data_IF_593631142604
#
_entry.id   IF_593631142604
#
_cell.length_a   1.000
_cell.length_b   1.000
_cell.length_c   1.000
_cell.angle_alpha   90.00
_cell.angle_beta   90.00
_cell.angle_gamma   90.00
#
_symmetry.space_group_name_H-M   'P 1'
#
loop_
_entity.id
_entity.type
_entity.pdbx_description
1 polymer ?
#
# COMPACT_ATOMS: atom_id res chain seq x y z
N UNK A 1 12.38 -25.96 1.41
CA UNK A 1 11.22 -27.11 0.83
C UNK A 1 12.04 -28.51 1.55
N UNK A 2 11.14 -28.70 2.58
CA UNK A 2 11.67 -30.58 3.31
C UNK A 2 11.26 -31.59 3.03
N UNK A 3 11.94 -33.17 2.65
CA UNK A 3 11.92 -34.42 2.43
C UNK A 3 10.84 -34.47 3.83
N UNK A 4 9.64 -35.57 4.07
CA UNK A 4 9.07 -35.89 5.30
C UNK A 4 9.28 -37.15 5.14
N UNK A 5 9.94 -37.46 5.73
CA UNK A 5 10.32 -39.10 6.59
C UNK A 5 9.11 -39.86 7.56
N UNK A 6 9.28 -40.65 7.79
CA UNK A 6 8.34 -41.03 9.61
C UNK A 6 9.40 -40.70 10.51
N UNK A 7 10.81 -40.54 10.08
CA UNK A 7 11.56 -39.92 11.81
C UNK A 7 11.28 -38.63 11.96
N UNK A 8 11.15 -37.69 10.93
CA UNK A 8 10.50 -36.10 10.97
C UNK A 8 8.68 -35.56 11.25
N UNK A 9 8.41 -36.64 10.49
CA UNK A 9 6.68 -36.46 10.25
C UNK A 9 5.96 -35.69 11.54
N UNK A 10 6.24 -36.25 12.57
CA UNK A 10 5.80 -35.77 13.66
C UNK A 10 6.10 -33.98 13.89
N UNK A 11 7.62 -34.14 14.19
CA UNK A 11 7.89 -32.61 13.65
C UNK A 11 7.52 -31.88 12.78
N UNK A 12 7.49 -32.32 11.48
CA UNK A 12 6.93 -31.38 10.81
C UNK A 12 5.17 -30.53 10.57
N UNK A 13 4.52 -32.10 10.85
CA UNK A 13 3.20 -31.97 10.24
C UNK A 13 2.28 -31.64 11.87
N UNK A 14 3.00 -32.22 13.41
CA UNK A 14 2.38 -31.55 14.12
C UNK A 14 3.04 -30.31 14.79
N UNK A 15 4.40 -30.03 14.70
CA UNK A 15 5.04 -29.19 15.43
C UNK A 15 5.00 -28.49 14.77
N UNK A 16 5.73 -28.25 13.73
CA UNK A 16 5.86 -26.67 12.87
C UNK A 16 4.58 -26.06 12.34
N UNK A 17 3.51 -27.01 12.34
CA UNK A 17 2.22 -26.57 11.49
C UNK A 17 1.21 -25.54 13.11
N UNK A 18 1.87 -25.99 13.87
CA UNK A 18 1.48 -24.81 15.00
C UNK A 18 1.79 -23.16 15.00
N UNK A 19 2.74 -23.16 14.39
CA UNK A 19 3.51 -21.56 13.64
C UNK A 19 3.05 -21.27 12.62
N UNK A 20 3.21 -22.12 11.47
CA UNK A 20 3.17 -21.65 9.89
C UNK A 20 2.62 -22.80 9.41
N UNK A 21 1.90 -22.64 7.97
CA UNK A 21 1.13 -23.74 7.33
C UNK A 21 1.81 -24.16 7.13
N UNK A 22 1.35 -25.90 6.82
CA UNK A 22 2.56 -26.63 6.04
C UNK A 22 2.11 -27.37 5.06
N UNK A 23 2.58 -26.84 3.38
CA UNK A 23 1.74 -27.52 2.22
C UNK A 23 2.67 -28.56 2.23
N UNK A 24 2.03 -29.96 2.29
CA UNK A 24 2.93 -31.37 2.13
C UNK A 24 2.40 -31.20 0.61
N UNK A 25 3.15 -31.75 -0.36
CA UNK A 25 3.39 -32.25 -1.87
C UNK A 25 3.60 -33.93 -1.68
N UNK A 26 2.63 -34.38 -2.12
CA UNK A 26 2.55 -35.81 -2.33
C UNK A 26 2.97 -35.96 -3.81
N UNK A 27 4.47 -36.87 -4.09
CA UNK A 27 4.52 -37.11 -5.49
C UNK A 27 5.22 -38.72 -5.51
N UNK A 28 5.45 -38.98 -7.19
CA UNK A 28 6.08 -39.48 -7.32
C UNK A 28 6.81 -39.58 -8.49
N UNK A 29 8.27 -40.50 -9.01
CA UNK A 29 9.16 -39.98 -9.61
C UNK A 29 8.58 -40.67 -11.42
N UNK A 30 7.85 -41.27 -10.94
CA UNK A 30 6.75 -42.01 -12.13
C UNK A 30 5.54 -41.62 -12.65
N UNK A 31 5.22 -40.57 -12.13
CA UNK A 31 4.18 -39.69 -12.36
C UNK A 31 4.91 -38.39 -12.32
N UNK A 32 4.38 -38.24 -14.06
CA UNK A 32 5.08 -36.56 -13.89
C UNK A 32 4.35 -35.31 -13.61
N UNK A 33 3.06 -35.52 -13.70
CA UNK A 33 2.12 -34.38 -13.42
C UNK A 33 2.36 -34.19 -11.63
N UNK A 34 2.70 -35.36 -11.13
CA UNK A 34 3.56 -35.01 -9.50
C UNK A 34 3.91 -34.34 -8.97
N UNK A 35 5.48 -34.71 -9.99
CA UNK A 35 6.68 -33.85 -10.08
C UNK A 35 6.13 -32.28 -10.69
N UNK A 36 5.47 -32.15 -11.32
CA UNK A 36 5.12 -31.04 -11.98
C UNK A 36 4.26 -30.18 -10.97
N UNK A 37 3.31 -30.82 -10.20
CA UNK A 37 2.66 -30.06 -8.86
C UNK A 37 3.90 -29.77 -7.96
N UNK A 38 4.58 -30.68 -7.38
CA UNK A 38 5.19 -30.23 -6.65
C UNK A 38 6.33 -29.13 -6.59
N UNK A 39 6.85 -29.15 -8.14
CA UNK A 39 7.72 -28.37 -8.95
C UNK A 39 7.18 -26.71 -8.64
N UNK A 40 5.62 -26.67 -9.07
CA UNK A 40 5.17 -25.11 -9.26
C UNK A 40 4.73 -25.05 -7.76
N UNK A 41 4.38 -25.97 -6.80
CA UNK A 41 4.10 -25.34 -5.59
C UNK A 41 5.35 -24.50 -4.29
N UNK A 42 6.33 -25.49 -4.91
CA UNK A 42 7.81 -25.17 -4.47
C UNK A 42 8.30 -23.08 -4.75
N UNK A 43 8.18 -23.15 -6.33
CA UNK A 43 7.63 -21.57 -6.81
C UNK A 43 7.17 -20.54 -5.99
N UNK A 44 5.91 -20.64 -6.10
CA UNK A 44 5.09 -20.09 -5.85
C UNK A 44 4.88 -19.86 -3.95
N UNK A 45 5.41 -20.59 -3.63
CA UNK A 45 5.47 -20.77 -1.88
C UNK A 45 6.79 -20.27 -1.41
N UNK A 46 8.08 -19.77 -2.02
CA UNK A 46 9.02 -19.65 -2.19
C UNK A 46 8.92 -18.10 -1.11
N UNK A 47 8.43 -17.43 -2.11
CA UNK A 47 8.13 -15.72 -1.23
C UNK A 47 7.52 -15.76 -0.30
N UNK A 48 6.96 -16.48 0.64
CA UNK A 48 6.05 -16.96 1.67
C UNK A 48 6.72 -18.02 2.52
N UNK A 49 7.71 -18.28 2.66
CA UNK A 49 8.80 -18.78 3.55
C UNK A 49 8.70 -18.74 5.00
N UNK A 50 8.33 -17.75 5.64
CA UNK A 50 8.18 -17.32 6.82
C UNK A 50 6.42 -17.67 7.02
N UNK A 51 5.62 -17.95 6.26
CA UNK A 51 4.38 -18.26 6.63
C UNK A 51 4.03 -19.67 6.39
N UNK A 52 4.06 -20.04 5.33
CA UNK A 52 4.56 -21.71 4.88
C UNK A 52 5.58 -22.55 4.64
N UNK A 53 5.50 -23.53 5.09
CA UNK A 53 6.55 -24.36 5.22
C UNK A 53 6.43 -25.65 3.87
N UNK A 54 7.34 -25.30 2.55
CA UNK A 54 6.76 -26.36 1.50
C UNK A 54 7.37 -27.88 2.27
N UNK A 55 6.14 -28.80 1.91
CA UNK A 55 6.83 -30.14 2.58
C UNK A 55 6.67 -31.14 1.54
N UNK A 56 7.11 -32.31 1.22
CA UNK A 56 7.06 -33.12 0.47
C UNK A 56 7.18 -34.59 0.99
N UNK A 57 6.45 -35.46 0.43
CA UNK A 57 6.05 -37.09 0.65
C UNK A 57 6.68 -37.93 -0.73
N UNK A 58 7.68 -38.21 -1.06
CA UNK A 58 7.86 -39.52 -1.53
C UNK A 58 6.69 -40.67 -1.94
N UNK A 59 5.76 -40.89 -2.33
CA UNK A 59 5.13 -41.88 -2.44
C UNK A 59 5.83 -43.30 -2.53
N UNK A 60 6.66 -43.43 -3.36
CA UNK A 60 7.45 -44.53 -3.72
C UNK A 60 7.83 -45.22 -2.26
N UNK A 61 8.63 -44.14 -1.43
CA UNK A 61 9.39 -44.36 -0.67
C UNK A 61 8.93 -44.36 0.90
N UNK A 62 7.52 -43.41 0.75
CA UNK A 62 6.94 -42.99 2.20
C UNK A 62 5.61 -43.77 2.43
N UNK A 63 5.31 -44.98 1.59
CA UNK A 63 3.87 -44.97 1.47
C UNK A 63 2.92 -45.36 2.54
N UNK A 64 3.61 -45.41 3.76
CA UNK A 64 2.73 -45.28 5.45
C UNK A 64 2.66 -43.90 5.81
N UNK A 65 3.05 -43.04 5.30
CA UNK A 65 2.71 -41.86 5.53
C UNK A 65 1.65 -41.15 4.05
N UNK A 66 1.47 -41.72 3.20
CA UNK A 66 0.62 -41.29 2.26
C UNK A 66 -0.66 -41.90 2.77
N UNK A 67 -0.46 -43.09 3.36
CA UNK A 67 -1.71 -44.09 3.91
C UNK A 67 -2.02 -42.85 4.97
N UNK A 68 -1.28 -43.05 5.62
CA UNK A 68 -2.08 -42.03 7.07
C UNK A 68 -2.78 -40.59 6.75
N UNK A 69 -2.41 -40.18 5.79
CA UNK A 69 -2.61 -38.60 4.86
C UNK A 69 -4.51 -38.93 4.42
N UNK A 70 -4.22 -40.57 3.85
CA UNK A 70 -5.96 -40.98 3.62
C UNK A 70 -5.66 -40.71 1.96
N UNK A 71 -4.07 -40.41 1.36
CA UNK A 71 -4.21 -40.05 -0.22
C UNK A 71 -4.64 -41.15 -0.69
N UNK A 72 -5.45 -40.95 -2.25
CA UNK A 72 -6.20 -41.50 -2.71
C UNK A 72 -5.57 -41.67 -4.40
N UNK A 73 -4.66 -40.85 -4.38
CA UNK A 73 -4.20 -40.93 -6.16
C UNK A 73 -3.17 -39.27 -5.99
N UNK A 74 -2.09 -39.61 -6.82
CA UNK A 74 -1.36 -38.56 -7.46
C UNK A 74 -1.55 -37.88 -8.72
N UNK A 75 -1.60 -36.99 -8.54
CA UNK A 75 -0.61 -35.32 -7.83
C UNK A 75 -2.08 -35.35 -6.48
N UNK A 76 -1.30 -34.93 -5.55
CA UNK A 76 -1.93 -34.76 -4.27
C UNK A 76 -1.15 -33.65 -3.41
N UNK A 77 -1.85 -32.24 -3.17
CA UNK A 77 -1.16 -31.32 -2.30
C UNK A 77 -1.66 -31.70 -1.07
N UNK A 78 -1.51 -31.24 0.29
CA UNK A 78 -2.50 -31.28 1.27
C UNK A 78 -1.75 -30.02 2.36
N UNK A 79 -2.43 -28.84 2.79
CA UNK A 79 -2.18 -27.75 3.52
C UNK A 79 -2.55 -28.53 4.88
N UNK A 80 -1.65 -28.46 5.93
CA UNK A 80 -1.95 -28.67 6.92
C UNK A 80 -2.26 -27.68 8.18
N UNK A 81 -2.58 -27.36 9.43
CA UNK A 81 -2.29 -26.51 10.56
C UNK A 81 -3.04 -26.36 11.56
N UNK A 82 -2.33 -26.79 12.93
CA UNK A 82 -2.58 -26.98 13.77
C UNK A 82 -2.30 -29.06 13.74
N UNK A 83 -1.51 -29.81 13.37
CA UNK A 83 -1.49 -30.88 12.87
C UNK A 83 -3.05 -31.62 11.84
N UNK A 84 -3.40 -30.12 11.40
CA UNK A 84 -4.83 -31.14 10.58
C UNK A 84 -5.17 -30.57 9.48
N UNK A 85 -5.01 -31.67 8.37
CA UNK A 85 -5.59 -31.13 6.59
C UNK A 85 -6.35 -30.21 7.07
N UNK A 86 -6.56 -28.85 6.82
CA UNK A 86 -7.58 -27.67 6.70
C UNK A 86 -8.20 -27.84 5.09
N UNK A 87 -7.12 -27.58 4.34
CA UNK A 87 -7.19 -27.90 2.66
C UNK A 87 -6.08 -28.42 1.69
N UNK A 88 -6.54 -28.98 0.58
CA UNK A 88 -6.05 -29.68 -0.24
C UNK A 88 -6.02 -29.81 -2.19
N UNK A 89 -5.27 -30.24 -2.42
CA UNK A 89 -5.76 -30.14 -4.19
C UNK A 89 -5.30 -31.91 -4.61
N UNK A 90 -6.40 -32.49 -5.64
CA UNK A 90 -5.96 -33.11 -6.21
C UNK A 90 -6.14 -33.30 -7.65
N UNK A 91 -5.32 -34.30 -8.42
CA UNK A 91 -5.44 -33.84 -9.75
C UNK A 91 -4.31 -32.93 -10.27
N UNK A 92 -3.89 -33.22 -11.77
CA UNK A 92 -3.41 -31.88 -12.72
C UNK A 92 -3.93 -30.77 -12.08
N UNK A 93 -3.05 -29.60 -11.74
CA UNK A 93 -3.65 -28.56 -11.32
C UNK A 93 -3.09 -27.38 -12.12
N UNK A 94 -4.13 -26.27 -13.22
CA UNK A 94 -3.27 -24.77 -13.49
C UNK A 94 -2.96 -23.86 -12.47
N UNK A 95 -1.93 -23.26 -13.01
CA UNK A 95 -0.89 -22.06 -12.45
C UNK A 95 -2.25 -21.27 -11.41
N UNK A 96 -3.74 -20.74 -12.20
CA UNK A 96 -4.24 -20.05 -11.59
C UNK A 96 -5.21 -20.84 -10.43
N UNK A 97 -5.34 -22.17 -10.93
CA UNK A 97 -6.19 -22.86 -9.64
C UNK A 97 -4.89 -22.87 -8.46
N UNK A 98 -3.91 -23.05 -8.82
CA UNK A 98 -2.71 -23.18 -7.62
C UNK A 98 -2.55 -21.71 -6.96
N UNK A 99 -2.76 -20.79 -7.42
CA UNK A 99 -3.08 -19.49 -7.14
C UNK A 99 -4.10 -19.11 -6.11
N UNK A 100 -5.09 -19.74 -6.82
CA UNK A 100 -6.23 -19.05 -6.08
C UNK A 100 -6.73 -20.12 -4.38
N UNK A 101 -5.93 -21.27 -5.00
CA UNK A 101 -6.04 -22.14 -3.39
C UNK A 101 -5.05 -21.77 -2.52
N UNK A 102 -3.71 -21.30 -2.84
CA UNK A 102 -2.71 -20.41 -2.27
C UNK A 102 -3.40 -18.99 -1.43
N UNK A 103 -4.22 -18.09 -2.14
CA UNK A 103 -4.49 -16.95 -1.98
C UNK A 103 -5.77 -17.30 -0.98
N UNK A 104 -6.34 -18.32 -0.39
CA UNK A 104 -7.19 -17.98 0.40
C UNK A 104 -6.36 -18.42 1.85
N UNK A 105 -5.41 -18.85 1.97
CA UNK A 105 -4.10 -18.86 3.30
C UNK A 105 -3.65 -18.23 3.40
N UNK A 106 -2.77 -17.82 2.29
CA UNK A 106 -1.47 -16.94 2.74
C UNK A 106 -1.84 -15.12 2.83
N UNK A 107 -1.29 -14.64 4.17
CA UNK A 107 -1.56 -13.42 4.03
C UNK A 107 -1.36 -12.52 2.69
N UNK A 108 -2.75 -11.82 2.43
CA UNK A 108 -2.74 -10.98 0.86
C UNK A 108 -1.40 -9.79 1.08
N UNK A 109 -1.26 -9.62 -0.28
CA UNK A 109 0.10 -8.73 -0.41
C UNK A 109 0.02 -7.50 0.36
N UNK A 110 -1.51 -6.84 0.04
CA UNK A 110 -1.84 -5.78 1.01
C UNK A 110 -2.09 -5.54 2.40
N UNK A 111 -1.90 -6.65 2.71
CA UNK A 111 -1.72 -6.91 4.62
C UNK A 111 -0.33 -6.90 4.89
N UNK A 112 0.51 -7.41 4.14
CA UNK A 112 1.92 -7.12 4.40
C UNK A 112 2.20 -5.97 4.30
N UNK A 113 1.39 -4.94 3.02
CA UNK A 113 2.27 -3.52 3.14
C UNK A 113 1.28 -2.64 3.64
N UNK A 114 0.49 -3.09 4.55
CA UNK A 114 -0.57 -1.87 5.13
C UNK A 114 0.84 -2.23 6.63
N UNK A 115 1.11 -3.92 6.71
CA UNK A 115 2.07 -3.59 8.16
C UNK A 115 3.16 -3.11 8.02
N UNK A 116 4.09 -2.96 7.08
CA UNK A 116 5.15 -2.13 6.74
C UNK A 116 5.02 -0.59 7.01
N UNK A 117 4.10 -0.27 5.59
CA UNK A 117 3.42 1.27 5.89
C UNK A 117 3.23 1.51 7.51
N UNK A 118 2.78 0.77 8.10
CA UNK A 118 2.49 1.31 9.45
C UNK A 118 3.79 1.12 10.48
N UNK A 119 5.00 0.67 10.11
CA UNK A 119 6.08 0.44 10.72
C UNK A 119 6.60 1.76 10.36
N UNK A 120 6.93 1.77 9.15
CA UNK A 120 7.41 2.96 8.39
C UNK A 120 7.21 4.50 8.84
N UNK A 121 5.24 4.72 9.16
CA UNK A 121 4.97 5.34 10.22
C UNK A 121 5.44 5.75 11.60
N UNK A 122 5.56 4.57 12.05
CA UNK A 122 6.18 4.58 13.35
C UNK A 122 7.71 4.54 13.61
N UNK A 123 8.77 4.64 12.75
CA UNK A 123 9.68 5.08 12.61
C UNK A 123 9.79 6.47 12.03
N UNK A 124 8.91 7.02 11.47
CA UNK A 124 8.75 8.57 11.27
C UNK A 124 9.38 8.71 9.73
N UNK A 125 9.39 7.54 8.97
CA UNK A 125 9.60 7.43 7.48
C UNK A 125 8.33 7.69 6.91
N UNK A 126 8.02 8.64 6.27
CA UNK A 126 6.83 8.88 5.85
C UNK A 126 6.52 8.79 4.32
N UNK A 127 8.12 8.75 3.98
CA UNK A 127 7.54 8.63 2.45
C UNK A 127 7.93 7.18 1.59
N UNK A 128 8.59 6.37 2.39
CA UNK A 128 8.36 4.99 2.51
C UNK A 128 6.94 4.32 2.90
N UNK A 129 6.34 4.89 3.81
CA UNK A 129 5.05 4.75 4.25
C UNK A 129 4.18 4.97 3.05
N UNK A 130 3.72 6.24 2.61
CA UNK A 130 3.18 6.78 1.14
C UNK A 130 3.21 5.77 0.34
N UNK A 131 4.93 5.36 0.26
CA UNK A 131 4.76 4.31 -0.75
C UNK A 131 4.30 2.83 -0.95
N UNK A 132 4.46 2.27 0.59
CA UNK A 132 4.16 1.00 0.34
C UNK A 132 2.13 1.37 0.76
N UNK A 133 1.99 1.87 1.08
CA UNK A 133 0.19 2.46 1.43
C UNK A 133 -0.64 2.21 0.28
N UNK A 134 0.16 3.43 -0.06
CA UNK A 134 -0.64 3.44 -2.37
C UNK A 134 -0.37 2.13 -2.67
N UNK A 135 0.32 1.06 -3.14
CA UNK A 135 0.42 0.03 -3.21
C UNK A 135 -0.65 -0.94 -2.72
N UNK A 136 -0.48 -0.51 -0.96
CA UNK A 136 -1.82 -1.60 -0.58
C UNK A 136 -2.91 -0.83 -1.03
N UNK A 137 -3.37 0.46 -1.11
CA UNK A 137 -4.72 0.88 -1.54
C UNK A 137 -4.84 0.08 -3.33
N UNK A 138 -4.03 0.31 -3.96
CA UNK A 138 -4.34 -0.36 -5.46
C UNK A 138 -4.58 -1.55 -5.23
N UNK A 139 -4.34 -2.32 -4.54
CA UNK A 139 -4.58 -3.84 -4.50
C UNK A 139 -6.35 -3.70 -4.04
N UNK A 140 -6.24 -2.76 -2.68
CA UNK A 140 -8.15 -3.18 -2.28
C UNK A 140 -8.16 -1.79 -1.58
N UNK A 141 -9.14 -0.93 -2.75
CA UNK A 141 -9.17 0.15 -2.42
C UNK A 141 -10.62 0.53 -1.52
N UNK A 142 -10.84 -1.03 -0.86
CA UNK A 142 -12.34 -1.03 0.09
C UNK A 142 -12.40 -1.35 1.23
N UNK A 143 -10.71 -1.67 1.35
CA UNK A 143 -10.27 -1.79 2.96
C UNK A 143 -10.16 -0.86 4.04
N UNK A 144 -11.07 -0.15 4.71
CA UNK A 144 -10.86 0.72 5.73
C UNK A 144 -9.69 1.14 6.38
N UNK A 145 -8.89 0.02 6.90
CA UNK A 145 -7.80 0.02 7.43
C UNK A 145 -6.72 0.69 6.72
N UNK A 146 -6.71 0.01 5.22
CA UNK A 146 -6.02 0.91 4.61
C UNK A 146 -6.24 2.00 4.09
N UNK A 147 -7.29 2.87 3.94
CA UNK A 147 -7.86 4.09 4.16
C UNK A 147 -7.36 4.98 4.85
N UNK A 148 -7.70 4.48 5.89
CA UNK A 148 -7.14 5.06 7.60
C UNK A 148 -5.97 5.96 7.83
N UNK A 149 -5.28 4.79 7.02
CA UNK A 149 -3.58 4.34 7.32
C UNK A 149 -3.13 5.85 6.37
N UNK A 150 -3.62 5.29 5.44
CA UNK A 150 -3.51 6.49 3.90
C UNK A 150 -4.23 8.15 3.86
N UNK A 151 -5.27 8.21 5.25
CA UNK A 151 -5.73 9.50 5.42
C UNK A 151 -4.47 10.15 6.90
N UNK A 152 -4.35 9.33 7.29
CA UNK A 152 -2.70 9.42 8.31
C UNK A 152 -1.90 10.47 7.60
N UNK A 153 -1.33 9.76 6.65
CA UNK A 153 -0.26 9.70 6.11
C UNK A 153 -0.53 11.31 4.82
N UNK A 154 -1.85 11.37 4.54
CA UNK A 154 -2.34 12.43 3.66
C UNK A 154 -2.07 14.09 4.69
N UNK A 155 -2.73 13.64 6.13
CA UNK A 155 -2.79 14.87 6.43
C UNK A 155 -1.36 14.75 7.52
N UNK A 156 -0.34 14.21 7.45
CA UNK A 156 0.79 14.23 8.06
C UNK A 156 2.00 15.01 6.54
N UNK A 157 1.20 14.82 5.52
CA UNK A 157 1.74 15.29 4.10
C UNK A 157 1.31 16.88 4.14
N UNK A 158 0.28 17.20 4.94
CA UNK A 158 -0.27 18.30 4.18
C UNK A 158 -1.19 18.06 3.03
N UNK A 159 -1.50 17.11 2.81
CA UNK A 159 -2.40 16.63 1.71
C UNK A 159 -4.34 16.83 2.17
N UNK A 160 -4.59 18.07 2.81
CA UNK A 160 -5.90 17.75 3.28
C UNK A 160 -7.12 17.63 3.02
N UNK A 161 -7.18 17.74 1.53
CA UNK A 161 -8.08 17.77 0.48
C UNK A 161 -8.45 16.28 0.00
N UNK A 162 -7.31 15.36 -0.50
CA UNK A 162 -7.17 14.16 -0.60
C UNK A 162 -7.42 13.24 0.83
N UNK A 163 -6.59 14.05 2.31
CA UNK A 163 -7.41 12.92 3.25
C UNK A 163 -9.01 13.11 3.71
N UNK A 164 -9.35 14.47 3.36
CA UNK A 164 -11.19 14.78 3.13
C UNK A 164 -11.77 13.94 2.41
N UNK A 165 -11.78 13.77 1.20
CA UNK A 165 -12.45 12.91 -0.01
C UNK A 165 -11.85 11.44 0.61
N UNK A 166 -10.87 11.15 1.21
CA UNK A 166 -10.63 9.59 1.32
C UNK A 166 -11.91 9.44 2.93
N UNK A 167 -11.46 10.17 3.73
CA UNK A 167 -12.78 10.08 5.24
C UNK A 167 -14.05 10.09 4.88
N UNK A 168 -14.15 11.05 4.29
CA UNK A 168 -15.67 10.85 3.58
C UNK A 168 -16.08 9.94 2.84
N UNK A 169 -15.51 8.85 2.58
CA UNK A 169 -15.59 7.36 1.75
C UNK A 169 -16.09 6.74 3.15
N UNK A 170 -15.15 6.53 3.78
CA UNK A 170 -15.75 5.65 4.95
C UNK A 170 -16.45 5.32 5.35
N UNK A 171 -17.30 3.95 5.58
CA UNK A 171 -18.43 3.59 5.73
C UNK A 171 -18.71 3.44 7.66
N UNK A 172 -20.10 3.83 7.42
CA UNK A 172 -20.02 4.11 9.16
C UNK A 172 -19.40 2.65 10.14
N UNK A 173 -19.76 1.58 9.19
CA UNK A 173 -19.07 0.27 10.53
C UNK A 173 -17.57 0.01 10.71
N UNK A 174 -17.01 1.08 10.10
CA UNK A 174 -15.47 1.43 10.14
C UNK A 174 -15.10 2.89 11.05
N UNK A 175 -15.96 3.17 11.04
CA UNK A 175 -15.99 4.40 12.04
C UNK A 175 -15.48 4.11 13.19
N UNK A 176 -14.20 3.77 13.54
CA UNK A 176 -13.64 3.35 14.32
C UNK A 176 -13.05 4.72 15.86
N UNK A 177 -12.40 4.07 16.80
CA UNK A 177 -11.59 5.25 17.48
C UNK A 177 -10.28 5.60 16.54
N UNK A 178 -9.58 4.98 15.87
CA UNK A 178 -8.49 5.50 14.58
C UNK A 178 -9.39 6.54 13.85
N UNK A 179 -10.42 6.28 13.69
CA UNK A 179 -11.40 7.16 12.47
C UNK A 179 -11.41 8.54 13.24
N UNK A 180 -11.93 8.31 14.74
CA UNK A 180 -12.26 9.49 15.25
C UNK A 180 -10.97 10.24 15.54
N UNK A 181 -9.84 9.74 15.49
CA UNK A 181 -8.97 10.53 16.31
C UNK A 181 -8.17 11.09 15.06
N UNK A 182 -8.20 10.50 13.47
CA UNK A 182 -8.21 11.03 12.40
C UNK A 182 -9.29 12.25 11.65
N UNK A 183 -10.35 12.12 12.58
CA UNK A 183 -11.47 13.08 11.83
C UNK A 183 -11.12 14.07 12.73
N UNK A 184 -10.43 14.21 13.94
CA UNK A 184 -9.79 15.33 15.22
C UNK A 184 -8.46 15.88 14.41
N UNK A 185 -7.64 15.35 13.83
CA UNK A 185 -6.11 15.52 13.42
C UNK A 185 -7.08 16.87 11.73
N UNK A 186 -7.88 16.27 11.20
CA UNK A 186 -8.16 16.72 9.97
C UNK A 186 -8.47 17.98 10.25
N UNK A 187 -9.27 18.11 11.14
CA UNK A 187 -10.38 19.27 11.63
C UNK A 187 -9.25 20.80 11.95
N UNK A 188 -8.00 20.41 13.10
CA UNK A 188 -6.99 20.84 13.38
C UNK A 188 -6.57 21.14 12.22
N UNK A 189 -6.00 20.54 11.21
CA UNK A 189 -5.36 20.68 9.78
C UNK A 189 -5.87 21.93 8.93
N UNK A 190 -7.29 21.60 8.67
CA UNK A 190 -8.14 22.62 8.35
C UNK A 190 -8.33 23.84 8.48
N UNK A 191 -7.49 24.16 9.83
CA UNK A 191 -8.10 25.08 11.28
C UNK A 191 -7.20 25.89 10.64
N UNK A 192 -5.67 25.14 10.74
CA UNK A 192 -4.35 25.88 10.68
C UNK A 192 -4.16 26.21 9.40
N UNK A 193 -4.64 25.67 7.86
CA UNK A 193 -4.89 25.79 6.36
C UNK A 193 -6.24 26.84 6.13
N UNK A 194 -6.74 27.61 7.21
CA UNK A 194 -8.16 28.13 7.09
C UNK A 194 -7.94 29.09 7.67
N UNK A 195 -6.67 29.58 7.97
CA UNK A 195 -6.76 31.05 9.04
C UNK A 195 -7.26 32.26 8.39
N UNK A 196 -8.12 33.07 9.58
CA UNK A 196 -8.74 34.36 9.80
C UNK A 196 -8.01 35.52 8.77
N UNK A 197 -6.51 35.33 8.69
CA UNK A 197 -6.09 36.14 7.45
C UNK A 197 -5.76 35.31 5.93
N UNK A 198 -5.77 34.20 5.82
CA UNK A 198 -5.88 33.67 4.77
C UNK A 198 -7.88 34.08 4.09
N UNK A 199 -8.44 34.16 4.75
CA UNK A 199 -10.42 33.53 4.61
C UNK A 199 -10.03 35.57 4.05
N UNK A 200 -9.56 36.52 5.36
CA UNK A 200 -9.50 38.09 4.45
C UNK A 200 -9.08 38.02 3.03
N UNK A 201 -7.52 37.75 2.80
CA UNK A 201 -6.69 37.75 2.03
C UNK A 201 -7.72 37.44 0.45
N UNK A 202 -8.48 35.68 0.71
CA UNK A 202 -9.32 34.85 -0.20
C UNK A 202 -10.37 35.87 -0.87
N UNK A 203 -10.94 36.37 0.09
CA UNK A 203 -12.51 37.58 -0.12
C UNK A 203 -11.89 38.47 -0.65
N UNK A 204 -10.91 39.63 -0.33
CA UNK A 204 -10.44 40.70 -0.70
C UNK A 204 -10.01 40.31 -2.59
N UNK A 205 -9.45 38.98 -2.74
CA UNK A 205 -9.15 37.96 -4.21
C UNK A 205 -10.00 38.67 -4.89
N UNK A 206 -11.25 37.98 -3.94
CA UNK A 206 -12.82 37.23 -5.00
C UNK A 206 -13.34 38.87 -5.25
N UNK A 207 -13.39 40.02 -4.32
CA UNK A 207 -13.95 41.55 -5.07
C UNK A 207 -12.32 41.91 -5.59
N UNK A 208 -11.35 41.85 -6.09
CA UNK A 208 -10.09 42.28 -6.68
C UNK A 208 -9.92 41.00 -7.36
N UNK A 209 -9.94 39.84 -8.37
CA UNK A 209 -9.67 39.38 -9.32
C UNK A 209 -7.70 39.11 -9.83
N UNK A 210 -7.82 40.47 -10.12
CA UNK A 210 -6.45 41.25 -11.00
C UNK A 210 -6.03 41.80 -10.16
N UNK A 211 -6.15 41.93 -8.84
CA UNK A 211 -4.59 42.46 -7.43
C UNK A 211 -3.43 41.50 -7.59
N UNK A 212 -2.52 41.97 -8.32
CA UNK A 212 -1.22 41.17 -8.18
C UNK A 212 -0.86 40.94 -6.64
N UNK A 213 -0.42 42.33 -5.86
CA UNK A 213 -0.35 41.90 -4.42
C UNK A 213 -0.96 41.23 -3.54
N UNK A 214 -2.09 40.82 -3.85
CA UNK A 214 -3.07 40.11 -3.07
C UNK A 214 -3.34 38.97 -3.64
N UNK A 215 -2.37 38.35 -4.67
CA UNK A 215 -2.59 37.33 -5.29
C UNK A 215 -0.78 36.74 -4.87
N UNK A 216 0.24 37.22 -4.70
CA UNK A 216 1.26 37.12 -4.11
C UNK A 216 1.56 36.91 -2.46
N UNK A 217 0.07 37.70 -1.83
CA UNK A 217 0.58 37.85 -0.36
C UNK A 217 -0.29 36.38 0.13
N UNK A 218 -1.80 35.83 -0.86
CA UNK A 218 -2.58 35.38 -0.71
C UNK A 218 -1.71 33.70 -0.68
N UNK A 219 -0.88 33.68 -2.17
CA UNK A 219 0.34 32.41 -2.36
C UNK A 219 1.31 32.27 -1.31
N UNK A 220 1.51 33.26 -0.49
CA UNK A 220 3.16 32.86 0.16
C UNK A 220 2.08 32.40 1.42
N UNK A 221 0.85 33.30 2.12
CA UNK A 221 0.08 32.29 2.98
C UNK A 221 -0.41 30.98 2.61
N UNK A 222 -0.68 30.82 1.88
CA UNK A 222 -0.91 29.46 1.13
C UNK A 222 0.13 28.58 1.12
N UNK A 223 1.25 28.61 0.92
CA UNK A 223 2.60 27.99 1.02
C UNK A 223 3.17 27.67 2.94
N UNK A 224 2.62 28.78 3.39
CA UNK A 224 3.57 28.68 5.55
C UNK A 224 2.15 27.69 6.20
N UNK A 225 0.98 27.43 5.34
CA UNK A 225 -0.14 26.42 5.74
C UNK A 225 0.03 25.27 5.07
N UNK A 226 1.02 24.95 4.46
CA UNK A 226 1.04 23.61 2.98
C UNK A 226 0.14 23.53 2.17
N UNK A 227 -0.82 24.79 1.96
CA UNK A 227 -1.93 24.80 0.46
C UNK A 227 -0.84 24.81 -0.63
N UNK A 228 0.35 24.42 -1.01
CA UNK A 228 1.51 24.37 -1.83
C UNK A 228 0.83 24.35 -2.85
N UNK A 229 0.03 23.19 -3.38
CA UNK A 229 -1.04 23.40 -4.70
C UNK A 229 -1.60 24.51 -5.13
N UNK A 230 -2.18 25.04 -4.43
CA UNK A 230 -3.07 27.12 -4.23
C UNK A 230 -1.95 27.71 -4.12
N UNK A 231 -0.98 27.91 -3.80
CA UNK A 231 0.19 28.63 -3.81
C UNK A 231 0.40 28.54 -5.19
N UNK A 232 1.14 27.67 -5.54
CA UNK A 232 1.55 27.32 -6.91
C UNK A 232 0.79 27.64 -8.00
N UNK A 233 -0.84 27.32 -8.48
CA UNK A 233 -1.82 27.51 -9.15
C UNK A 233 -1.36 29.10 -9.13
N UNK A 234 -1.53 29.82 -8.40
CA UNK A 234 -1.46 31.96 -8.23
C UNK A 234 -0.13 31.87 -9.10
N UNK A 235 0.78 31.36 -8.73
CA UNK A 235 1.82 32.06 -8.74
C UNK A 235 2.35 31.72 -10.19
N UNK A 236 1.71 30.60 -10.51
CA UNK A 236 1.91 29.67 -12.52
C UNK A 236 1.11 30.47 -13.02
N UNK A 237 -0.25 30.87 -12.51
CA UNK A 237 -0.91 32.17 -13.89
C UNK A 237 -0.20 33.62 -13.69
N UNK A 238 0.65 33.76 -13.19
CA UNK A 238 1.22 35.43 -12.46
C UNK A 238 2.53 35.28 -13.49
N UNK A 239 2.87 34.30 -13.26
CA UNK A 239 4.23 33.81 -14.57
C UNK A 239 3.70 33.64 -15.85
N UNK A 240 2.57 33.23 -16.29
CA UNK A 240 1.72 33.10 -17.66
C UNK A 240 1.60 34.62 -18.12
N UNK A 241 0.82 35.04 -17.50
CA UNK A 241 0.24 36.41 -17.87
C UNK A 241 0.55 37.56 -17.71
N UNK A 242 1.23 37.64 -16.47
CA UNK A 242 2.17 38.87 -15.67
C UNK A 242 2.87 40.05 -16.74
N UNK A 243 2.64 41.41 -16.47
CA UNK A 243 3.92 42.17 -16.90
C UNK A 243 5.29 41.73 -16.24
N UNK A 244 6.24 41.93 -17.25
CA UNK A 244 7.63 41.64 -16.60
C UNK A 244 7.74 41.87 -15.46
N UNK A 245 7.96 42.93 -14.54
CA UNK A 245 7.98 42.99 -13.38
C UNK A 245 7.21 41.89 -11.77
N UNK A 246 6.09 41.78 -13.14
CA UNK A 246 4.89 40.50 -11.92
C UNK A 246 6.07 39.23 -12.03
N UNK A 247 6.02 39.04 -13.55
CA UNK A 247 6.56 37.69 -13.61
C UNK A 247 7.60 37.35 -12.81
N UNK A 248 8.67 38.20 -12.78
CA UNK A 248 10.06 37.72 -12.32
C UNK A 248 10.04 37.50 -10.77
N UNK A 249 9.18 38.77 -10.10
CA UNK A 249 8.55 37.63 -8.56
C UNK A 249 7.84 36.83 -7.82
N UNK A 250 6.58 36.31 -9.17
CA UNK A 250 5.94 35.33 -9.43
C UNK A 250 7.10 34.18 -9.48
N UNK A 251 8.23 34.21 -10.43
CA UNK A 251 8.79 33.08 -10.70
C UNK A 251 9.37 32.79 -9.40
N UNK A 252 10.76 33.91 -9.05
CA UNK A 252 11.09 33.46 -7.72
C UNK A 252 10.25 32.55 -6.41
N UNK A 253 9.28 33.14 -6.61
CA UNK A 253 8.13 32.83 -5.15
C UNK A 253 7.58 31.29 -5.82
N UNK A 254 7.41 31.20 -6.75
CA UNK A 254 7.44 29.86 -7.16
C UNK A 254 8.11 29.02 -7.07
N UNK A 255 9.16 29.18 -7.87
CA UNK A 255 10.69 28.40 -7.61
C UNK A 255 10.43 28.45 -5.57
N UNK A 256 10.95 29.02 -4.87
CA UNK A 256 11.12 28.80 -3.64
C UNK A 256 9.67 28.09 -2.82
N UNK A 257 8.48 27.93 -3.25
CA UNK A 257 7.72 27.28 -3.33
C UNK A 257 8.21 25.96 -3.46
N UNK A 258 8.76 25.29 -5.00
CA UNK A 258 9.26 24.29 -5.20
C UNK A 258 10.01 23.57 -4.48
N UNK A 259 10.76 24.46 -4.08
CA UNK A 259 12.14 24.42 -3.04
C UNK A 259 11.99 23.20 -1.94
N UNK A 260 10.67 23.96 -1.41
CA UNK A 260 10.11 23.71 0.16
C UNK A 260 9.26 22.40 0.15
N UNK A 261 9.46 21.67 -0.76
CA UNK A 261 8.50 20.50 -1.14
C UNK A 261 9.34 19.63 -1.00
N UNK A 262 9.24 18.22 -0.79
CA UNK A 262 10.06 17.17 -0.42
C UNK A 262 10.59 16.71 -2.26
N UNK A 263 11.84 15.66 -2.23
CA UNK A 263 12.59 15.34 -3.44
C UNK A 263 11.16 14.10 -3.61
N UNK A 264 10.61 14.19 -4.95
CA UNK A 264 9.93 13.06 -5.72
C UNK A 264 8.54 13.69 -5.21
N UNK A 265 7.93 14.79 -5.12
CA UNK A 265 7.00 15.25 -4.63
C UNK A 265 6.23 15.14 -6.13
N UNK A 266 4.98 14.72 -6.01
CA UNK A 266 4.13 14.64 -7.15
C UNK A 266 3.48 15.63 -7.82
N UNK A 267 3.43 16.87 -6.75
CA UNK A 267 2.93 18.32 -7.01
C UNK A 267 4.30 19.15 -7.58
N UNK A 268 4.99 18.80 -6.97
CA UNK A 268 6.52 20.26 -7.28
C UNK A 268 6.69 19.12 -8.92
N UNK A 269 6.87 17.88 -9.00
CA UNK A 269 7.04 17.31 -10.57
C UNK A 269 6.46 17.77 -11.48
N UNK A 270 5.06 17.83 -11.21
CA UNK A 270 3.75 18.38 -12.37
C UNK A 270 3.99 19.97 -12.43
N UNK A 271 4.55 20.57 -11.46
CA UNK A 271 4.38 22.26 -11.78
C UNK A 271 6.14 22.24 -12.25
N UNK A 272 6.70 22.02 -12.08
CA UNK A 272 8.71 21.92 -12.46
C UNK A 272 8.09 21.75 -14.01
N UNK A 273 7.67 20.53 -14.56
CA UNK A 273 7.16 20.41 -15.63
C UNK A 273 6.78 21.53 -16.86
N UNK A 274 5.46 21.85 -16.25
CA UNK A 274 4.54 23.10 -16.54
C UNK A 274 5.75 24.37 -16.88
N UNK A 275 6.60 24.69 -15.36
CA UNK A 275 7.42 25.98 -15.75
C UNK A 275 8.62 25.43 -16.73
N UNK A 276 9.36 24.71 -17.01
CA UNK A 276 10.02 24.13 -18.45
C UNK A 276 9.65 24.32 -19.34
N UNK A 277 8.13 24.15 -19.64
CA UNK A 277 7.03 24.28 -20.94
C UNK A 277 6.95 25.56 -21.33
N UNK A 278 6.99 26.41 -19.96
CA UNK A 278 6.34 28.09 -20.19
C UNK A 278 7.49 28.78 -20.74
N UNK A 279 8.58 28.40 -20.20
CA UNK A 279 10.17 28.95 -20.44
C UNK A 279 11.09 28.67 -21.65
N UNK A 280 10.43 27.59 -22.28
CA UNK A 280 11.24 26.86 -23.82
C UNK A 280 10.02 26.31 -24.60
#
# INVERSE_FOLDING_TARGET
MIAITLENFQQIVLEESKSKLVLVAFWAQQIPESVELKDKLTVKTAPYAEQILMATVDCETQQQIAQQFGIQGLPTAVLVQDGQPIDGVSGPQTDETIATFLDKHLPKQEDTLLAQAKLALTENNITEAQNLITQAYQLDEQRADIKLTLIDIHIQTGKIEAAQTLLDSIKMVDQDSYYQALLAKLELANQAANSPEIQVLEKELADNPNDISIQHQLASQYSQVNRHEDALKILFRLVQAGEATTKDKSKELFLDVLKSLPDGDIIATKYRRKLYTLLY
#
